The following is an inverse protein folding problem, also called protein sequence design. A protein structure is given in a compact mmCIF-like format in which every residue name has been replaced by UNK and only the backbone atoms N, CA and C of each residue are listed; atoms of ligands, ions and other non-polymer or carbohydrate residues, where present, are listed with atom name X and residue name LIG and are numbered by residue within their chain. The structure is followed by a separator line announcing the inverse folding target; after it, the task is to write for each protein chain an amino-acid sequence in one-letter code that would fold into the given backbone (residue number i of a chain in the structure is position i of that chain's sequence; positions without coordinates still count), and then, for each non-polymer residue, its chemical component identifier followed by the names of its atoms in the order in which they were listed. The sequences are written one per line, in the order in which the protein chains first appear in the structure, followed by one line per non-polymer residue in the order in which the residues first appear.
data_IF_129437296895
#
_entry.id   IF_129437296895
#
_cell.length_a   1.000
_cell.length_b   1.000
_cell.length_c   1.000
_cell.angle_alpha   90.00
_cell.angle_beta   90.00
_cell.angle_gamma   90.00
#
_symmetry.space_group_name_H-M   'P 1'
#
loop_
_entity.id
_entity.type
_entity.pdbx_description
1 polymer ?
#
# COMPACT_ATOMS: atom_id res chain seq x y z
N UNK A 1 -38.53 70.65 -9.09
CA UNK A 1 -36.82 70.11 -8.86
C UNK A 1 -37.17 69.03 -8.70
N UNK A 2 -36.82 67.85 -9.51
CA UNK A 2 -35.87 66.73 -9.69
C UNK A 2 -36.30 66.04 -8.24
N UNK A 3 -36.62 64.31 -8.93
CA UNK A 3 -35.88 63.46 -9.09
C UNK A 3 -36.78 62.26 -9.91
N UNK A 4 -36.04 61.38 -11.31
CA UNK A 4 -37.15 60.39 -11.38
C UNK A 4 -36.44 58.87 -10.68
N UNK A 5 -36.76 58.17 -10.78
CA UNK A 5 -36.66 56.63 -10.49
C UNK A 5 -37.64 55.74 -11.55
N UNK A 6 -37.19 55.25 -12.46
CA UNK A 6 -37.79 54.47 -13.64
C UNK A 6 -37.91 52.36 -13.17
N UNK A 7 -39.04 51.98 -13.06
CA UNK A 7 -39.23 50.82 -12.52
C UNK A 7 -39.13 50.31 -13.56
N UNK A 8 -37.78 49.08 -13.81
CA UNK A 8 -37.88 48.28 -14.94
C UNK A 8 -38.55 46.76 -14.32
N UNK A 9 -39.37 46.45 -14.48
CA UNK A 9 -39.99 45.26 -14.60
C UNK A 9 -38.95 43.77 -15.38
N UNK A 10 -38.50 43.03 -14.52
CA UNK A 10 -37.83 41.91 -14.86
C UNK A 10 -38.97 40.92 -14.95
N UNK A 11 -39.20 40.62 -16.16
CA UNK A 11 -40.15 39.32 -16.41
C UNK A 11 -39.10 38.09 -15.92
N UNK A 12 -39.89 36.80 -15.16
CA UNK A 12 -39.22 35.59 -14.79
C UNK A 12 -38.98 34.94 -16.17
N UNK A 13 -37.82 34.40 -16.42
CA UNK A 13 -37.50 33.08 -17.45
C UNK A 13 -37.92 31.92 -16.25
N UNK A 14 -38.66 31.16 -17.13
CA UNK A 14 -38.74 29.73 -16.40
C UNK A 14 -37.50 29.03 -16.94
N UNK A 15 -36.85 28.35 -16.36
CA UNK A 15 -35.88 27.66 -16.54
C UNK A 15 -36.67 26.18 -17.35
N UNK A 16 -36.37 25.44 -18.26
CA UNK A 16 -36.86 23.95 -18.31
C UNK A 16 -35.73 22.99 -17.39
N UNK A 17 -36.51 21.60 -16.98
CA UNK A 17 -36.08 21.15 -16.13
C UNK A 17 -35.66 19.78 -17.04
N UNK A 18 -34.01 19.03 -16.13
CA UNK A 18 -33.38 18.26 -16.58
C UNK A 18 -33.94 17.24 -17.30
N UNK A 19 -34.52 16.95 -17.86
CA UNK A 19 -34.75 15.10 -18.82
C UNK A 19 -34.45 15.53 -20.42
N UNK A 20 -34.58 16.51 -21.06
CA UNK A 20 -34.02 16.54 -22.48
C UNK A 20 -32.81 17.00 -23.43
N UNK A 21 -31.84 15.84 -22.81
CA UNK A 21 -30.17 16.30 -23.53
C UNK A 21 -29.78 15.18 -23.45
N UNK A 22 -30.43 13.77 -23.84
CA UNK A 22 -29.43 12.98 -23.76
C UNK A 22 -30.31 11.94 -24.97
N UNK A 23 -30.78 12.27 -26.23
CA UNK A 23 -31.34 11.68 -27.21
C UNK A 23 -30.66 12.10 -28.57
N UNK A 24 -29.13 11.97 -29.25
CA UNK A 24 -28.54 12.86 -30.07
C UNK A 24 -27.31 12.36 -30.48
N UNK A 25 -26.76 11.11 -30.44
CA UNK A 25 -25.30 11.03 -30.47
C UNK A 25 -25.45 9.46 -31.19
N UNK A 26 -26.48 9.24 -31.89
CA UNK A 26 -26.33 7.78 -32.82
C UNK A 26 -26.89 8.16 -34.26
N UNK A 27 -25.95 7.74 -34.87
CA UNK A 27 -26.30 7.74 -36.21
C UNK A 27 -25.28 8.76 -37.15
N UNK A 28 -23.90 8.41 -37.18
CA UNK A 28 -22.97 8.68 -37.90
C UNK A 28 -22.23 7.45 -38.38
N UNK A 29 -22.97 6.71 -39.53
CA UNK A 29 -22.18 5.89 -41.13
C UNK A 29 -20.95 5.34 -40.52
N UNK A 30 -20.88 3.86 -40.64
CA UNK A 30 -21.16 2.84 -41.36
C UNK A 30 -20.99 3.34 -42.87
N UNK A 31 -19.88 3.30 -43.07
CA UNK A 31 -19.22 2.43 -44.24
C UNK A 31 -17.64 3.17 -44.94
N UNK A 32 -16.54 1.79 -44.17
CA UNK A 32 -15.65 1.75 -44.98
C UNK A 32 -15.35 -0.22 -45.30
N UNK A 33 -15.08 -0.35 -46.19
CA UNK A 33 -15.03 -1.50 -46.74
C UNK A 33 -13.46 -1.24 -47.14
N UNK A 34 -12.63 -2.26 -46.49
CA UNK A 34 -11.24 -2.43 -46.92
C UNK A 34 -10.85 -3.29 -48.27
N UNK A 35 -10.32 -2.67 -48.85
CA UNK A 35 -10.28 -3.40 -50.03
C UNK A 35 -8.39 -3.88 -50.13
N UNK A 36 -7.76 -4.88 -50.14
CA UNK A 36 -6.38 -4.89 -49.88
C UNK A 36 -5.34 -3.97 -51.14
N UNK A 37 -3.84 -3.92 -50.80
CA UNK A 37 -3.09 -3.93 -51.22
C UNK A 37 -2.15 -2.40 -50.88
N UNK A 38 -0.63 -2.57 -50.38
CA UNK A 38 0.36 -1.82 -50.80
C UNK A 38 0.58 -0.85 -49.97
N UNK A 39 0.71 -0.65 -49.18
CA UNK A 39 2.18 0.70 -49.25
C UNK A 39 2.28 2.03 -48.98
N UNK A 40 2.37 2.30 -47.60
CA UNK A 40 2.74 3.49 -47.49
C UNK A 40 2.44 4.92 -47.18
N UNK A 41 2.82 5.53 -45.91
CA UNK A 41 2.63 6.66 -45.42
C UNK A 41 1.62 7.31 -44.58
N UNK A 42 1.86 7.71 -43.76
CA UNK A 42 2.31 8.48 -42.71
C UNK A 42 0.60 10.58 -42.91
N UNK A 43 -0.51 9.83 -42.18
CA UNK A 43 -1.32 10.96 -41.83
C UNK A 43 -1.02 11.77 -40.44
N UNK A 44 -0.47 12.37 -39.93
CA UNK A 44 -0.11 12.76 -39.02
C UNK A 44 -1.80 13.67 -38.78
N UNK A 45 -2.60 13.81 -37.81
CA UNK A 45 -3.47 14.40 -37.46
C UNK A 45 -3.39 15.05 -36.25
N UNK A 46 -2.71 16.34 -36.34
CA UNK A 46 -2.69 17.19 -35.57
C UNK A 46 -4.18 18.38 -35.04
N UNK A 47 -4.75 17.93 -33.57
CA UNK A 47 -5.22 19.30 -33.54
C UNK A 47 -4.60 20.14 -32.82
N UNK A 48 -4.19 21.27 -33.20
CA UNK A 48 -3.99 22.46 -32.31
C UNK A 48 -4.90 23.17 -31.85
N UNK A 49 -4.50 23.21 -30.75
CA UNK A 49 -5.27 24.22 -29.72
C UNK A 49 -4.17 24.16 -28.43
N UNK A 50 -3.24 25.51 -28.84
CA UNK A 50 -2.57 26.67 -27.68
C UNK A 50 -2.35 25.99 -26.66
N UNK A 51 -1.20 26.17 -25.99
CA UNK A 51 -0.68 26.14 -25.08
C UNK A 51 0.45 25.20 -24.60
N UNK A 52 1.85 25.62 -24.40
CA UNK A 52 3.37 25.14 -24.13
C UNK A 52 3.28 24.50 -22.82
N UNK A 53 4.12 23.65 -23.11
CA UNK A 53 4.90 22.92 -22.45
C UNK A 53 5.15 21.06 -22.46
N UNK A 54 5.27 20.87 -23.22
CA UNK A 54 6.11 18.98 -23.31
C UNK A 54 7.51 18.79 -23.10
N UNK A 55 7.51 18.51 -21.78
CA UNK A 55 8.73 17.30 -21.60
C UNK A 55 8.42 16.01 -22.09
N UNK A 56 8.93 15.66 -23.23
CA UNK A 56 9.05 14.84 -23.61
C UNK A 56 9.35 13.37 -23.04
N UNK A 57 8.16 12.27 -22.19
CA UNK A 57 8.10 10.92 -22.01
C UNK A 57 9.29 10.78 -23.36
N UNK A 58 10.51 9.80 -22.88
CA UNK A 58 11.49 8.69 -23.87
C UNK A 58 11.49 7.37 -23.41
N UNK A 59 9.90 6.51 -23.92
CA UNK A 59 10.63 5.23 -23.76
C UNK A 59 11.29 3.80 -25.08
N UNK A 60 12.99 4.10 -24.72
CA UNK A 60 13.34 3.17 -25.77
C UNK A 60 13.16 1.69 -24.89
N UNK A 61 12.52 0.44 -25.45
CA UNK A 61 12.91 -1.08 -25.60
C UNK A 61 14.26 -0.92 -26.13
N UNK A 62 15.06 -1.38 -25.40
CA UNK A 62 16.16 -2.22 -25.48
C UNK A 62 16.05 -3.45 -25.78
N UNK A 63 15.59 -4.35 -26.74
CA UNK A 63 15.96 -5.93 -26.64
C UNK A 63 17.65 -6.31 -26.74
N UNK A 64 17.45 -6.57 -25.41
CA UNK A 64 18.78 -8.02 -25.34
C UNK A 64 18.35 -9.23 -25.52
N UNK A 65 18.27 -9.75 -26.60
CA UNK A 65 18.52 -11.40 -26.77
C UNK A 65 20.19 -11.94 -26.11
N UNK A 66 19.80 -12.60 -25.28
CA UNK A 66 20.99 -12.94 -24.38
C UNK A 66 20.92 -14.70 -24.21
N UNK A 67 21.67 -15.37 -25.53
CA UNK A 67 21.49 -16.75 -25.50
C UNK A 67 22.82 -17.16 -24.32
N UNK A 68 22.49 -18.02 -23.10
CA UNK A 68 22.61 -18.72 -22.44
C UNK A 68 22.64 -20.27 -22.63
N UNK A 69 23.89 -21.36 -23.52
CA UNK A 69 24.03 -22.80 -23.09
C UNK A 69 23.61 -23.39 -22.25
N UNK A 70 23.03 -24.73 -22.51
CA UNK A 70 22.76 -25.78 -21.90
C UNK A 70 24.16 -26.27 -21.82
N UNK A 71 24.59 -26.97 -20.74
CA UNK A 71 25.30 -28.22 -20.28
C UNK A 71 25.38 -28.60 -18.97
N UNK A 72 25.49 -29.88 -19.23
CA UNK A 72 25.28 -31.32 -18.58
C UNK A 72 24.95 -31.35 -17.01
N UNK A 73 24.33 -33.05 -17.58
CA UNK A 73 23.43 -33.87 -16.61
C UNK A 73 24.76 -33.85 -15.51
N UNK A 74 24.34 -34.72 -13.98
CA UNK A 74 24.77 -35.17 -13.47
C UNK A 74 23.62 -35.98 -12.25
N UNK A 75 23.40 -37.34 -12.77
CA UNK A 75 22.60 -38.16 -11.75
C UNK A 75 23.27 -38.80 -10.56
N UNK A 76 22.87 -38.27 -9.43
CA UNK A 76 23.18 -39.15 -8.31
C UNK A 76 22.40 -39.89 -7.24
N UNK A 77 22.25 -41.24 -7.15
CA UNK A 77 21.29 -42.11 -7.19
C UNK A 77 22.11 -42.43 -5.48
N UNK A 78 21.58 -42.00 -4.21
CA UNK A 78 21.29 -42.46 -2.87
C UNK A 78 19.90 -42.54 -2.05
N UNK A 79 19.99 -44.31 -1.74
CA UNK A 79 19.13 -44.59 -0.87
C UNK A 79 19.50 -44.33 0.32
N UNK A 80 18.94 -44.08 1.07
CA UNK A 80 18.91 -44.03 3.03
C UNK A 80 17.94 -43.74 3.68
N UNK A 81 17.43 -45.18 3.98
CA UNK A 81 16.37 -45.36 5.53
C UNK A 81 15.84 -44.43 5.86
N UNK A 82 14.53 -44.61 6.36
CA UNK A 82 13.69 -43.90 7.70
C UNK A 82 14.14 -44.17 8.58
N UNK A 83 13.75 -43.24 9.76
CA UNK A 83 13.73 -43.00 10.87
C UNK A 83 12.50 -41.94 11.64
N UNK A 84 11.48 -42.71 12.27
CA UNK A 84 10.37 -42.09 13.01
C UNK A 84 11.02 -41.18 14.42
N UNK A 85 10.08 -40.10 14.46
CA UNK A 85 10.34 -39.85 15.74
C UNK A 85 10.12 -38.22 15.90
N UNK A 86 8.61 -37.70 16.30
CA UNK A 86 8.16 -36.56 17.15
C UNK A 86 8.42 -35.05 16.71
N UNK A 87 6.95 -34.12 16.52
CA UNK A 87 6.87 -33.35 16.14
C UNK A 87 6.92 -31.86 16.94
N UNK A 88 7.85 -31.16 16.30
CA UNK A 88 7.85 -29.43 16.69
C UNK A 88 7.93 -29.09 14.82
N UNK A 89 6.93 -28.67 14.76
CA UNK A 89 6.88 -27.80 13.12
C UNK A 89 8.31 -26.71 13.00
N UNK A 90 9.35 -27.38 12.67
CA UNK A 90 10.47 -26.37 11.67
C UNK A 90 9.96 -25.42 10.92
N UNK A 91 10.36 -24.39 10.77
CA UNK A 91 9.90 -23.05 9.63
C UNK A 91 10.52 -23.40 8.43
N UNK A 92 10.42 -23.85 6.74
CA UNK A 92 11.26 -24.58 6.29
C UNK A 92 11.70 -23.17 5.41
N UNK A 93 12.67 -22.81 6.00
CA UNK A 93 13.93 -22.42 5.53
C UNK A 93 15.01 -21.98 6.62
N UNK A 94 16.09 -23.29 5.87
CA UNK A 94 17.05 -23.66 6.38
C UNK A 94 17.71 -22.37 5.88
N UNK A 95 18.36 -21.44 6.18
CA UNK A 95 19.10 -20.13 5.90
C UNK A 95 20.82 -20.89 5.54
N UNK A 96 21.35 -20.98 4.97
CA UNK A 96 22.47 -21.43 4.64
C UNK A 96 23.31 -20.07 4.34
N UNK A 97 23.99 -19.36 5.31
CA UNK A 97 24.76 -18.87 5.20
C UNK A 97 25.53 -18.00 3.80
N UNK A 98 24.25 -17.09 3.83
CA UNK A 98 24.46 -16.30 2.44
C UNK A 98 25.19 -14.65 3.60
N UNK A 99 26.18 -14.07 2.70
CA UNK A 99 26.91 -12.95 3.46
C UNK A 99 25.89 -11.60 3.38
N UNK A 100 25.94 -11.02 4.49
CA UNK A 100 24.66 -9.71 4.48
C UNK A 100 25.77 -8.91 3.01
N UNK A 101 25.03 -8.58 2.01
CA UNK A 101 25.58 -7.51 0.91
C UNK A 101 25.48 -6.24 1.91
N UNK A 102 26.31 -5.40 1.42
CA UNK A 102 26.24 -4.21 2.04
C UNK A 102 25.46 -3.07 2.28
N UNK A 103 25.49 -2.23 3.45
CA UNK A 103 23.88 -1.76 4.24
C UNK A 103 23.41 -0.90 2.98
N UNK A 104 22.35 -1.04 2.64
CA UNK A 104 21.11 -0.32 1.65
C UNK A 104 21.18 0.82 2.55
N UNK A 105 21.70 1.82 1.51
CA UNK A 105 21.46 3.30 1.33
C UNK A 105 20.12 3.59 1.78
N UNK A 106 19.74 4.43 2.51
CA UNK A 106 18.59 5.12 2.61
C UNK A 106 17.37 4.45 1.95
N UNK A 107 16.64 3.48 1.70
CA UNK A 107 15.66 2.93 0.42
C UNK A 107 15.17 4.55 0.01
N UNK A 108 15.17 4.58 -0.84
CA UNK A 108 13.91 5.48 -1.77
C UNK A 108 12.78 4.46 -1.39
N UNK A 109 11.54 4.98 -0.85
CA UNK A 109 10.24 4.85 -0.30
C UNK A 109 9.53 3.96 -1.53
N UNK A 110 9.19 3.22 -1.00
CA UNK A 110 8.47 2.10 -2.59
C UNK A 110 7.65 3.60 -2.93
N UNK A 111 7.11 3.45 -4.62
CA UNK A 111 6.04 4.62 -4.83
C UNK A 111 4.70 3.97 -4.42
N UNK A 112 5.04 2.97 -4.74
CA UNK A 112 3.22 2.44 -4.07
C UNK A 112 3.04 2.73 -2.67
N UNK A 113 3.57 2.84 -1.88
CA UNK A 113 3.60 3.22 -0.42
C UNK A 113 2.90 4.54 -1.00
N UNK A 114 3.53 5.74 -1.36
CA UNK A 114 3.48 6.81 -1.82
C UNK A 114 1.83 7.17 -2.19
N UNK A 115 1.48 6.26 -3.33
CA UNK A 115 0.40 6.45 -3.72
C UNK A 115 -0.55 5.74 -2.87
N UNK A 116 -0.41 4.89 -1.99
CA UNK A 116 -1.59 4.27 -0.82
C UNK A 116 -2.09 5.29 0.10
N UNK A 117 -0.97 6.21 0.96
CA UNK A 117 -1.10 7.84 1.58
C UNK A 117 -2.13 8.73 0.47
N UNK A 118 -1.71 8.65 -0.82
CA UNK A 118 -2.60 9.47 -1.41
C UNK A 118 -3.57 9.39 -1.44
N UNK A 119 -4.59 8.21 -2.28
CA UNK A 119 -5.41 7.70 -2.34
C UNK A 119 -6.30 7.85 -0.90
N UNK A 120 -5.56 7.31 0.20
CA UNK A 120 -6.33 7.81 1.56
C UNK A 120 -7.23 9.74 2.23
N UNK A 121 -6.14 10.06 1.48
CA UNK A 121 -5.91 11.64 2.24
C UNK A 121 -5.01 11.35 3.56
N UNK A 122 -4.40 10.69 3.58
CA UNK A 122 -3.57 10.10 4.45
C UNK A 122 -1.94 11.20 4.65
N UNK A 123 -1.74 11.56 5.75
CA UNK A 123 -0.61 12.24 5.94
C UNK A 123 0.89 11.30 5.84
N UNK A 124 1.12 11.44 4.82
CA UNK A 124 2.49 10.68 4.46
C UNK A 124 3.89 10.48 5.76
N UNK A 125 4.39 9.92 6.65
CA UNK A 125 5.23 9.69 7.78
C UNK A 125 6.92 10.40 7.49
N UNK A 126 6.65 11.36 6.74
CA UNK A 126 7.99 12.75 6.89
C UNK A 126 8.47 12.89 7.64
N UNK A 127 8.68 12.74 8.55
CA UNK A 127 9.37 13.69 9.80
C UNK A 127 8.98 12.55 11.63
N UNK A 128 8.79 13.33 12.67
CA UNK A 128 8.90 13.06 13.73
C UNK A 128 7.51 13.11 14.76
N UNK A 129 6.50 13.67 13.23
CA UNK A 129 5.30 13.57 14.16
C UNK A 129 4.57 13.03 12.38
N UNK A 130 4.27 12.03 13.44
CA UNK A 130 3.41 10.40 12.57
C UNK A 130 2.03 10.55 12.86
N UNK A 131 1.11 10.22 12.26
CA UNK A 131 -0.54 10.33 11.78
C UNK A 131 -0.77 8.97 12.03
N UNK A 132 -1.80 9.03 13.24
CA UNK A 132 -2.48 8.03 12.90
C UNK A 132 -3.73 7.90 12.77
N UNK A 133 -4.49 6.99 11.79
CA UNK A 133 -5.47 7.08 10.74
C UNK A 133 -7.01 6.30 12.47
N UNK A 134 -7.61 7.00 12.12
CA UNK A 134 -9.04 5.75 12.89
C UNK A 134 -10.16 6.74 12.69
N UNK A 135 -11.34 5.95 13.02
CA UNK A 135 -12.62 6.93 12.86
C UNK A 135 -13.11 5.95 11.32
N UNK A 136 -12.73 4.99 10.82
CA UNK A 136 -12.76 4.36 8.77
C UNK A 136 -12.19 5.21 8.58
N UNK A 137 -11.58 4.36 7.15
CA UNK A 137 -11.07 4.94 5.75
C UNK A 137 -9.95 6.41 6.14
N UNK A 138 -9.20 6.21 7.37
CA UNK A 138 -9.08 7.05 7.84
C UNK A 138 -9.61 8.90 7.64
N UNK A 139 -10.52 8.54 8.32
CA UNK A 139 -11.31 10.03 8.46
C UNK A 139 -10.91 10.87 9.55
N UNK A 140 -10.49 10.20 10.47
CA UNK A 140 -9.73 11.15 11.67
C UNK A 140 -8.48 10.73 11.50
N UNK A 141 -7.46 11.73 11.46
CA UNK A 141 -6.19 11.73 11.65
C UNK A 141 -5.68 12.47 12.77
N UNK A 142 -4.80 11.99 13.59
CA UNK A 142 -4.49 12.06 14.88
C UNK A 142 -2.67 12.51 14.85
N UNK A 143 -2.12 13.08 14.72
CA UNK A 143 -1.07 13.84 14.92
C UNK A 143 -0.20 13.73 16.52
N UNK A 144 0.92 12.80 16.20
CA UNK A 144 1.61 12.00 17.39
C UNK A 144 3.05 12.92 17.08
N UNK A 145 4.02 13.47 18.24
CA UNK A 145 4.97 13.43 18.04
C UNK A 145 5.85 12.45 18.78
N UNK A 146 6.77 11.63 17.96
CA UNK A 146 7.68 10.67 17.91
C UNK A 146 9.17 11.33 18.65
N UNK A 147 9.09 11.47 20.17
CA UNK A 147 10.30 11.86 21.05
C UNK A 147 11.75 10.66 20.86
N UNK A 148 12.52 11.56 21.41
CA UNK A 148 13.37 10.84 21.76
C UNK A 148 13.51 9.32 22.57
N UNK A 149 12.58 9.23 23.23
CA UNK A 149 12.19 8.33 24.35
C UNK A 149 11.83 7.24 23.92
N UNK A 150 10.72 7.61 23.00
CA UNK A 150 9.75 6.56 22.10
C UNK A 150 10.91 6.33 21.24
N UNK A 151 11.87 6.73 20.88
CA UNK A 151 12.36 6.30 19.46
C UNK A 151 13.41 5.53 20.58
N UNK A 152 13.93 5.30 21.25
CA UNK A 152 14.46 4.69 23.15
C UNK A 152 14.32 3.24 22.50
N UNK A 153 12.88 3.55 23.17
CA UNK A 153 12.23 2.25 23.49
C UNK A 153 11.97 1.10 21.66
N UNK A 154 11.88 1.83 20.69
CA UNK A 154 11.98 1.59 19.54
C UNK A 154 13.31 0.86 19.10
N UNK A 155 14.20 1.78 19.35
CA UNK A 155 15.93 0.72 19.43
C UNK A 155 15.99 -0.61 20.35
N UNK A 156 15.24 -0.39 21.58
CA UNK A 156 15.20 -1.63 22.01
C UNK A 156 14.58 -2.52 21.66
N UNK A 157 13.73 -2.28 21.26
CA UNK A 157 12.76 -3.38 20.48
C UNK A 157 13.54 -4.32 19.62
N UNK A 158 14.49 -3.40 18.56
CA UNK A 158 15.29 -4.16 17.38
C UNK A 158 16.86 -4.70 17.97
N UNK A 159 16.91 -4.47 18.97
CA UNK A 159 18.38 -4.38 19.92
C UNK A 159 19.22 -5.47 19.43
N UNK A 160 18.44 -6.90 19.45
CA UNK A 160 18.28 -7.90 18.73
C UNK A 160 18.38 -8.47 17.99
N UNK A 161 17.43 -7.86 17.35
CA UNK A 161 17.12 -8.00 16.03
C UNK A 161 18.54 -8.54 14.48
N UNK A 162 19.19 -9.84 14.62
CA UNK A 162 20.70 -10.05 13.90
C UNK A 162 20.00 -10.46 12.79
N UNK A 163 19.17 -10.75 12.21
CA UNK A 163 18.78 -12.21 11.11
C UNK A 163 17.04 -11.45 10.36
N UNK A 164 16.55 -12.00 9.26
CA UNK A 164 15.84 -11.01 8.97
C UNK A 164 13.90 -12.08 9.72
N UNK A 165 14.45 -13.78 10.71
CA UNK A 165 13.28 -13.88 11.41
C UNK A 165 13.18 -13.05 13.02
N UNK A 166 14.49 -12.23 13.71
CA UNK A 166 14.35 -11.86 14.67
C UNK A 166 13.72 -10.25 14.19
N UNK A 167 13.71 -10.04 12.87
CA UNK A 167 13.37 -8.66 12.53
C UNK A 167 11.97 -8.77 12.60
N UNK A 168 11.15 -9.38 12.08
CA UNK A 168 10.00 -9.75 11.80
C UNK A 168 9.28 -9.80 13.38
N UNK A 169 9.79 -10.79 14.30
CA UNK A 169 9.23 -10.02 15.41
C UNK A 169 9.60 -8.62 16.05
N UNK A 170 11.00 -8.39 15.62
CA UNK A 170 10.55 -6.66 16.03
C UNK A 170 9.26 -5.77 15.49
N UNK A 171 9.45 -5.82 14.11
CA UNK A 171 8.07 -5.28 13.61
C UNK A 171 6.75 -5.33 14.44
N UNK A 172 6.42 -7.11 14.21
CA UNK A 172 5.46 -7.28 15.37
C UNK A 172 5.33 -6.50 16.93
N UNK A 173 6.28 -6.39 17.79
CA UNK A 173 6.23 -5.53 18.56
C UNK A 173 5.91 -4.38 18.26
N UNK A 174 6.47 -3.67 17.37
CA UNK A 174 6.84 -2.41 17.32
C UNK A 174 5.50 -1.68 16.58
N UNK A 175 4.67 -2.72 15.82
CA UNK A 175 3.02 -2.11 15.44
C UNK A 175 2.24 -2.02 16.95
N UNK A 176 2.10 -3.24 17.23
CA UNK A 176 1.70 -2.79 18.86
C UNK A 176 2.51 -1.95 19.61
N UNK A 177 3.14 -1.87 19.88
CA UNK A 177 3.93 -0.46 20.08
C UNK A 177 2.86 0.97 19.67
N UNK A 178 3.01 1.07 17.96
CA UNK A 178 2.51 2.16 17.75
C UNK A 178 1.06 2.17 18.37
N UNK A 179 0.21 1.27 18.43
CA UNK A 179 -1.32 1.43 18.75
C UNK A 179 -0.93 1.75 19.81
N UNK A 180 -0.21 1.33 20.91
CA UNK A 180 -0.66 1.40 22.69
C UNK A 180 0.06 2.81 22.78
N UNK A 181 0.96 3.40 21.96
CA UNK A 181 1.09 4.75 22.05
C UNK A 181 0.35 5.84 21.43
N UNK A 182 -0.41 5.53 19.84
CA UNK A 182 -1.53 6.65 19.84
C UNK A 182 -2.88 6.01 21.13
N UNK A 183 -2.90 5.25 21.68
CA UNK A 183 -4.60 5.03 22.22
C UNK A 183 -5.00 6.59 23.17
N UNK A 184 -3.71 6.87 23.65
CA UNK A 184 -4.00 8.17 25.00
C UNK A 184 -4.49 9.08 23.92
N UNK A 185 -4.20 9.34 22.86
CA UNK A 185 -4.15 10.37 22.15
C UNK A 185 -5.59 10.79 20.99
N UNK A 186 -6.03 9.19 20.75
CA UNK A 186 -7.36 9.05 20.11
C UNK A 186 -8.60 9.61 20.52
N UNK A 187 -8.84 9.86 21.30
CA UNK A 187 -10.03 10.68 22.01
C UNK A 187 -11.16 9.84 22.68
N UNK A 188 -11.24 8.41 22.25
CA UNK A 188 -12.06 7.27 22.48
C UNK A 188 -11.99 6.42 22.93
N UNK A 189 -12.83 5.34 22.88
CA UNK A 189 -12.16 3.99 23.99
C UNK A 189 -10.97 3.66 22.54
N UNK A 190 -10.14 2.06 23.94
CA UNK A 190 -9.42 1.48 22.37
C UNK A 190 -10.22 0.46 21.55
N UNK A 191 -9.30 0.51 20.85
CA UNK A 191 -9.57 -0.20 19.36
C UNK A 191 -10.26 -1.47 19.55
N UNK A 192 -11.14 -2.07 19.66
CA UNK A 192 -11.65 -3.48 18.96
C UNK A 192 -11.63 -4.19 17.72
N UNK A 193 -11.03 -5.73 17.89
CA UNK A 193 -10.42 -6.24 16.63
C UNK A 193 -11.78 -6.48 16.15
N UNK A 194 -11.72 -6.93 14.91
CA UNK A 194 -12.71 -7.50 13.69
C UNK A 194 -14.03 -6.19 13.80
N UNK A 195 -13.56 -4.71 13.45
CA UNK A 195 -14.06 -3.64 13.77
C UNK A 195 -15.70 -3.96 12.07
N UNK A 196 -17.04 -3.74 12.73
CA UNK A 196 -18.31 -3.99 12.47
C UNK A 196 -18.49 -2.11 12.12
N UNK A 197 -19.36 -1.78 10.69
CA UNK A 197 -19.70 -0.85 10.37
C UNK A 197 -20.86 0.24 11.27
N UNK A 198 -20.77 -0.15 12.55
CA UNK A 198 -21.37 0.45 13.46
C UNK A 198 -20.45 1.18 14.27
N UNK A 199 -19.48 0.98 14.10
CA UNK A 199 -18.44 1.47 15.03
C UNK A 199 -17.46 2.17 14.26
N UNK A 200 -17.98 2.96 12.64
CA UNK A 200 -17.40 3.99 11.93
C UNK A 200 -17.75 5.23 12.38
N UNK A 201 -16.87 6.33 12.28
CA UNK A 201 -17.07 7.46 12.96
C UNK A 201 -16.57 7.69 14.43
N UNK A 202 -16.56 7.06 14.43
CA UNK A 202 -16.16 6.62 16.15
C UNK A 202 -14.61 6.61 16.79
N UNK A 203 -14.15 7.76 17.11
CA UNK A 203 -12.98 8.70 17.83
C UNK A 203 -12.39 6.92 18.45
N UNK A 204 -10.88 6.46 17.77
CA UNK A 204 -10.15 5.34 18.39
C UNK A 204 -10.54 4.14 17.82
N UNK A 205 -11.68 3.71 17.18
CA UNK A 205 -12.19 2.49 16.59
C UNK A 205 -11.31 2.81 15.37
N UNK A 206 -10.66 1.41 14.51
CA UNK A 206 -9.89 1.89 13.27
C UNK A 206 -10.57 0.42 12.04
N UNK A 207 -10.38 0.80 11.02
CA UNK A 207 -10.90 -0.48 10.22
C UNK A 207 -9.63 -1.23 9.13
N UNK A 208 -9.59 -1.72 8.21
CA UNK A 208 -8.73 -2.62 7.95
C UNK A 208 -7.86 -1.29 7.49
N UNK A 209 -8.98 -0.38 6.94
CA UNK A 209 -7.40 0.49 5.76
C UNK A 209 -6.52 1.52 6.59
N UNK A 210 -7.44 1.82 8.29
CA UNK A 210 -6.53 2.70 9.21
C UNK A 210 -5.33 1.55 9.88
N UNK A 211 -5.41 0.24 10.05
CA UNK A 211 -4.86 -0.36 10.47
C UNK A 211 -3.60 -0.77 9.72
N UNK A 212 -4.11 -0.59 8.16
CA UNK A 212 -3.16 -1.17 7.24
C UNK A 212 -1.93 0.10 7.26
N UNK A 213 -3.01 1.11 7.28
CA UNK A 213 -2.14 2.65 7.38
C UNK A 213 -1.25 2.95 8.15
N UNK A 214 -1.84 2.78 9.06
CA UNK A 214 -1.13 3.34 10.80
C UNK A 214 0.28 1.99 10.82
N UNK A 215 0.12 0.93 10.43
CA UNK A 215 1.35 -0.58 10.60
C UNK A 215 2.29 0.03 9.46
N UNK A 216 1.66 0.56 8.47
CA UNK A 216 2.49 0.87 7.30
C UNK A 216 3.18 2.46 7.99
N UNK A 217 2.58 3.10 8.18
CA UNK A 217 3.23 4.65 8.90
C UNK A 217 4.39 4.28 9.93
N UNK A 218 4.65 3.64 10.70
CA UNK A 218 5.35 2.58 11.62
C UNK A 218 6.93 2.25 10.88
N UNK A 219 6.30 1.42 10.00
CA UNK A 219 7.49 0.30 9.17
C UNK A 219 7.96 1.49 8.26
N UNK A 220 7.34 2.92 7.56
CA UNK A 220 8.10 3.00 6.82
C UNK A 220 9.49 4.28 7.90
N UNK A 221 8.59 4.61 8.85
CA UNK A 221 9.48 5.39 10.30
C UNK A 221 10.57 4.35 10.22
N UNK A 222 10.56 3.67 10.65
CA UNK A 222 11.35 2.76 11.50
C UNK A 222 12.71 2.17 10.26
N UNK A 223 12.30 2.35 9.21
CA UNK A 223 12.93 2.40 7.94
C UNK A 223 13.99 3.16 7.74
N UNK A 224 13.22 4.91 7.81
CA UNK A 224 13.78 5.86 7.70
C UNK A 224 15.10 6.06 8.97
N UNK A 225 14.89 5.99 9.88
CA UNK A 225 15.43 5.45 11.03
C UNK A 225 16.34 4.40 11.21
N UNK A 226 16.34 3.73 9.91
CA UNK A 226 17.93 2.62 9.67
C UNK A 226 17.45 1.79 10.84
N UNK A 227 16.25 1.57 11.27
CA UNK A 227 15.92 0.31 12.25
C UNK A 227 15.45 -1.12 11.98
N UNK A 228 14.95 -0.86 10.37
CA UNK A 228 15.01 -2.06 9.24
C UNK A 228 15.91 -2.40 8.43
N UNK A 229 17.08 -3.58 8.96
CA UNK A 229 18.24 -3.83 8.26
C UNK A 229 17.99 -4.97 6.89
N UNK A 230 16.76 -5.76 7.43
CA UNK A 230 16.21 -6.93 6.35
C UNK A 230 15.34 -6.85 5.67
N UNK A 231 14.61 -5.85 5.97
CA UNK A 231 13.12 -5.63 5.05
C UNK A 231 13.20 -4.46 4.85
N UNK A 232 12.13 -3.82 3.65
CA UNK A 232 11.89 -2.63 2.98
C UNK A 232 10.22 -2.51 3.06
N UNK A 233 9.87 -1.86 3.32
CA UNK A 233 8.43 -1.38 3.30
C UNK A 233 7.55 -1.54 2.15
N UNK A 234 6.86 -2.15 1.83
CA UNK A 234 5.88 -2.37 0.14
C UNK A 234 5.08 -1.87 0.59
N UNK A 235 3.88 -0.88 -0.68
CA UNK A 235 2.70 -0.75 -0.65
C UNK A 235 1.50 -1.99 -0.35
N UNK A 236 0.67 -1.70 0.68
CA UNK A 236 -0.22 -2.36 1.68
C UNK A 236 -0.89 -3.04 0.35
N UNK A 237 -1.08 -4.74 0.51
CA UNK A 237 -1.85 -5.07 -0.18
C UNK A 237 -3.27 -5.49 0.50
N UNK A 238 -4.68 -6.35 -0.76
CA UNK A 238 -6.01 -5.92 0.24
C UNK A 238 -6.33 -7.57 -0.76
N UNK A 239 -7.08 -8.21 0.02
CA UNK A 239 -8.12 -9.14 -0.60
C UNK A 239 -9.49 -9.28 -0.38
N UNK A 240 -10.17 -10.10 -0.83
CA UNK A 240 -11.41 -10.18 -0.91
C UNK A 240 -12.58 -9.07 -1.67
N UNK A 241 -13.67 -9.24 -1.83
CA UNK A 241 -14.48 -8.49 -2.46
C UNK A 241 -15.37 -6.85 -2.05
N UNK A 242 -15.77 -6.37 -3.13
CA UNK A 242 -16.60 -4.74 -2.62
C UNK A 242 -17.41 -4.61 -1.25
N UNK A 243 -17.49 -6.14 -0.64
CA UNK A 243 -18.61 -5.97 0.64
C UNK A 243 -17.70 -6.46 1.16
N UNK A 244 -16.23 -6.88 1.56
CA UNK A 244 -15.45 -7.94 2.47
C UNK A 244 -13.89 -7.30 2.11
N UNK A 245 -13.45 -6.11 1.79
CA UNK A 245 -12.00 -5.98 1.67
C UNK A 245 -11.58 -6.23 3.00
N UNK A 246 -10.31 -6.89 2.78
CA UNK A 246 -9.34 -6.39 3.87
C UNK A 246 -7.89 -6.63 3.63
N UNK A 247 -7.59 -5.29 4.17
CA UNK A 247 -6.20 -4.91 3.61
C UNK A 247 -5.31 -4.79 4.99
N UNK A 248 -3.77 -4.92 4.64
CA UNK A 248 -2.77 -5.25 5.92
C UNK A 248 -1.28 -4.56 4.88
N UNK A 249 -1.00 -4.06 5.91
CA UNK A 249 1.17 -3.33 5.89
C UNK A 249 1.77 -5.02 5.15
N UNK A 250 2.53 -4.66 3.92
CA UNK A 250 3.39 -5.64 3.56
C UNK A 250 5.28 -4.83 3.58
N UNK A 251 6.02 -6.13 3.28
CA UNK A 251 7.78 -5.52 3.97
C UNK A 251 7.87 -6.69 2.96
N UNK A 252 9.20 -6.70 2.40
CA UNK A 252 9.77 -7.69 1.87
C UNK A 252 11.34 -7.59 2.15
N UNK A 253 11.33 -8.79 2.52
CA UNK A 253 12.29 -9.24 2.95
C UNK A 253 13.74 -9.68 1.83
N UNK A 254 14.47 -8.45 2.03
CA UNK A 254 15.72 -8.11 0.90
C UNK A 254 16.68 -8.80 0.71
N UNK A 255 16.89 -10.10 1.67
CA UNK A 255 17.80 -11.21 1.61
C UNK A 255 16.77 -12.50 0.65
N UNK A 256 15.63 -13.18 1.36
CA UNK A 256 15.53 -13.97 0.31
C UNK A 256 14.39 -13.60 -1.08
N UNK A 257 13.90 -12.46 -0.87
CA UNK A 257 13.11 -11.71 -2.18
C UNK A 257 11.75 -12.55 -1.83
N UNK A 258 11.27 -12.48 -0.45
CA UNK A 258 9.87 -12.91 -0.42
C UNK A 258 9.10 -11.68 0.59
N UNK A 259 7.88 -11.59 0.14
CA UNK A 259 6.74 -10.52 0.78
C UNK A 259 6.06 -11.33 1.89
N UNK A 260 6.59 -10.22 2.96
CA UNK A 260 5.57 -10.60 4.36
C UNK A 260 4.69 -9.58 4.55
N UNK A 261 3.79 -10.38 5.08
CA UNK A 261 2.57 -9.24 6.09
C UNK A 261 2.78 -8.76 7.54
N UNK A 262 1.99 -7.88 8.26
CA UNK A 262 1.91 -7.46 9.56
C UNK A 262 0.62 -6.97 9.69
N UNK A 263 -0.60 -7.75 10.37
CA UNK A 263 -2.04 -7.27 10.15
C UNK A 263 -2.47 -7.58 11.66
N UNK A 264 -3.05 -6.35 12.11
CA UNK A 264 -3.21 -6.19 13.29
C UNK A 264 -4.64 -6.08 13.76
N UNK A 265 -5.09 -5.94 12.29
CA UNK A 265 -7.00 -5.96 12.31
C UNK A 265 -7.83 -6.88 13.18
N UNK A 266 -7.79 -8.29 13.12
CA UNK A 266 -8.03 -8.87 13.96
C UNK A 266 -7.39 -9.44 14.61
N UNK A 267 -6.79 -8.74 15.64
CA UNK A 267 -6.46 -8.45 16.85
C UNK A 267 -6.81 -7.08 17.81
N UNK A 268 -7.14 -7.78 19.28
CA UNK A 268 -7.32 -6.30 20.15
C UNK A 268 -5.97 -5.33 20.17
N UNK A 269 -6.00 -4.39 20.44
CA UNK A 269 -4.98 -3.56 19.81
C UNK A 269 -3.66 -3.78 21.43
N UNK A 270 -2.76 -3.99 20.46
CA UNK A 270 -1.37 -4.13 21.55
C UNK A 270 -1.25 -5.81 21.60
N UNK A 271 -2.44 -6.52 21.00
CA UNK A 271 -1.95 -8.09 20.93
C UNK A 271 -1.05 -8.31 19.96
N UNK A 272 -0.33 -9.42 20.00
CA UNK A 272 0.63 -9.66 19.22
C UNK A 272 -0.39 -10.12 17.52
N UNK A 273 0.24 -9.38 16.54
CA UNK A 273 0.10 -9.24 15.43
C UNK A 273 0.06 -10.25 14.35
N UNK A 274 -0.57 -10.66 13.28
CA UNK A 274 -0.33 -11.92 12.20
C UNK A 274 0.92 -11.64 11.56
N UNK A 275 2.01 -12.09 11.54
CA UNK A 275 3.50 -11.98 10.91
C UNK A 275 3.42 -13.20 9.85
N UNK A 276 3.30 -13.18 8.49
CA UNK A 276 3.70 -14.15 7.96
C UNK A 276 3.66 -14.07 6.46
N UNK A 277 4.11 -15.11 5.67
CA UNK A 277 3.78 -14.72 4.43
C UNK A 277 2.83 -13.88 3.37
N UNK A 278 2.80 -12.89 2.66
CA UNK A 278 2.04 -12.67 1.91
C UNK A 278 0.97 -13.57 1.00
N UNK A 279 1.68 -14.80 0.32
CA UNK A 279 1.14 -15.47 -0.76
C UNK A 279 0.25 -16.59 0.76
N UNK A 280 0.89 -16.63 1.49
CA UNK A 280 0.08 -17.97 2.84
C UNK A 280 -1.15 -16.53 2.99
N UNK A 281 -0.91 -15.77 3.44
CA UNK A 281 -2.20 -14.69 4.07
C UNK A 281 -3.40 -14.43 2.72
N UNK A 282 -3.39 -14.59 1.41
CA UNK A 282 -3.87 -14.11 0.30
C UNK A 282 -4.42 -15.70 0.11
N UNK A 283 -4.04 -17.19 0.64
CA UNK A 283 -4.36 -18.01 0.38
C UNK A 283 -5.47 -18.51 1.83
N UNK A 284 -4.97 -17.92 2.79
CA UNK A 284 -6.86 -18.16 3.92
C UNK A 284 -7.63 -17.93 3.57
N UNK A 285 -8.96 -18.62 3.13
CA UNK A 285 -10.04 -17.95 3.94
C UNK A 285 -10.27 -16.79 4.83
N UNK A 286 -10.79 -15.42 4.44
CA UNK A 286 -11.39 -14.49 5.38
C UNK A 286 -12.26 -15.50 6.61
N UNK A 287 -11.80 -15.26 7.72
CA UNK A 287 -12.87 -16.55 8.83
C UNK A 287 -12.08 -16.50 9.94
#
# INVERSE_FOLDING_TARGET
MQSAGAAIALRRLRAPSAVTAIVGLETIARDVRFDGGRGMRMACLAVIGLGLLVSACNSTKSEQTGSIAASDLAIGSGRGEAARGDGGGADPVTTGSIKPTAPVRSAEVDPGVVSWYAERHARFPDGEVLTYCHAYGCELQTAIQITEADLGELKAIFANAKTPADERIGIDHAVSWWENRAAPHLGGPPDRRGSEPKDAHVPGQTDCLDEATNSTTILVYLERKGLLQFHHTLRPDSRGGLLYAHATAVFRDTVAGKDWIVDSWMRDSGDPNDVMPLDEWLSKPMG
#
